data_IF_516166019726
#
_entry.id   IF_516166019726
#
_cell.length_a   1.000
_cell.length_b   1.000
_cell.length_c   1.000
_cell.angle_alpha   90.00
_cell.angle_beta   90.00
_cell.angle_gamma   90.00
#
_symmetry.space_group_name_H-M   'P 1'
#
loop_
_entity.id
_entity.type
_entity.pdbx_description
1 polymer ?
#
# COMPACT_ATOMS: atom_id res chain seq x y z
N UNK A 1 -14.62 -9.06 -8.14
CA UNK A 1 -14.95 -8.65 -7.03
C UNK A 1 -16.29 -7.32 -7.29
N UNK A 2 -16.69 -6.52 -6.21
CA UNK A 2 -17.79 -5.75 -6.10
C UNK A 2 -17.52 -4.43 -6.21
N UNK A 3 -18.36 -3.59 -7.38
CA UNK A 3 -18.01 -2.62 -7.96
C UNK A 3 -17.69 -1.26 -6.86
N UNK A 4 -18.61 -1.61 -5.77
CA UNK A 4 -18.25 -0.51 -4.60
C UNK A 4 -17.11 -0.91 -4.45
N UNK A 5 -16.15 -1.96 -3.65
CA UNK A 5 -15.33 -1.91 -3.56
C UNK A 5 -13.67 -1.13 -3.59
N UNK A 6 -14.27 -1.28 -5.10
CA UNK A 6 -13.11 -0.03 -5.68
C UNK A 6 -12.99 1.42 -5.21
N UNK A 7 -14.24 1.99 -4.64
CA UNK A 7 -14.25 2.92 -3.92
C UNK A 7 -13.68 2.79 -2.42
N UNK A 8 -14.02 1.88 -2.27
CA UNK A 8 -13.36 1.63 -0.53
C UNK A 8 -12.06 1.22 -0.46
N UNK A 9 -11.28 1.01 -1.67
CA UNK A 9 -10.02 0.78 -1.37
C UNK A 9 -9.70 2.01 -1.94
N UNK A 10 -9.88 2.72 -2.58
CA UNK A 10 -9.21 4.28 -2.91
C UNK A 10 -8.75 5.24 -1.38
N UNK A 11 -10.21 4.71 -0.36
CA UNK A 11 -10.12 5.65 0.64
C UNK A 11 -9.36 4.86 1.35
N UNK A 12 -8.73 3.89 0.96
CA UNK A 12 -7.68 3.60 1.66
C UNK A 12 -6.38 4.02 1.45
N UNK A 13 -5.72 4.85 0.30
CA UNK A 13 -5.12 5.35 -0.02
C UNK A 13 -4.91 6.59 0.05
N UNK A 14 -5.91 7.27 0.13
CA UNK A 14 -6.33 8.46 0.99
C UNK A 14 -5.97 8.70 1.94
N UNK A 15 -6.56 8.09 2.89
CA UNK A 15 -6.06 7.96 4.59
C UNK A 15 -4.65 8.15 4.05
N UNK A 16 -3.78 7.08 4.26
CA UNK A 16 -2.34 7.11 4.09
C UNK A 16 -2.00 8.59 3.50
N UNK A 17 -2.23 9.04 2.17
CA UNK A 17 -1.76 10.24 1.64
C UNK A 17 -2.20 11.60 2.29
N UNK A 18 -3.56 11.73 3.33
CA UNK A 18 -3.96 12.43 4.30
C UNK A 18 -3.06 12.67 5.39
N UNK A 19 -2.86 11.39 6.05
CA UNK A 19 -1.89 11.56 7.02
C UNK A 19 -0.73 11.74 7.00
N UNK A 20 0.09 11.36 6.35
CA UNK A 20 1.45 11.65 5.76
C UNK A 20 1.67 13.15 5.13
N UNK A 21 0.44 13.73 4.71
CA UNK A 21 0.44 15.16 4.03
C UNK A 21 0.91 16.05 5.69
N UNK A 22 0.73 15.41 6.59
CA UNK A 22 0.83 16.67 7.58
C UNK A 22 2.20 16.76 7.75
N UNK A 23 3.80 15.71 7.71
CA UNK A 23 4.46 15.74 7.55
C UNK A 23 5.05 16.10 6.27
N UNK A 24 4.58 16.76 5.34
CA UNK A 24 5.61 17.48 4.22
C UNK A 24 6.54 18.72 4.64
N UNK A 25 7.62 18.48 4.10
CA UNK A 25 8.27 19.56 4.42
C UNK A 25 8.90 19.71 5.57
N UNK A 26 8.78 18.83 6.70
CA UNK A 26 9.25 18.77 7.61
C UNK A 26 10.30 17.71 8.32
N UNK A 27 11.23 17.34 6.67
CA UNK A 27 12.16 16.85 6.99
C UNK A 27 12.34 15.14 7.96
N UNK A 28 11.12 14.94 8.26
CA UNK A 28 10.72 13.61 9.39
C UNK A 28 9.91 12.42 8.26
N UNK A 29 11.54 11.84 7.53
CA UNK A 29 10.83 10.70 6.48
C UNK A 29 10.34 9.57 7.42
N UNK A 30 10.60 9.16 8.49
CA UNK A 30 10.08 7.90 9.29
C UNK A 30 9.14 8.22 9.72
N UNK A 31 8.59 9.62 10.59
CA UNK A 31 7.83 9.94 10.36
C UNK A 31 6.04 9.91 9.15
N UNK A 32 7.08 10.06 8.55
CA UNK A 32 5.65 10.37 7.37
C UNK A 32 5.23 9.11 6.86
N UNK A 33 6.19 8.12 6.72
CA UNK A 33 6.19 7.05 6.51
C UNK A 33 4.86 6.09 7.98
N UNK A 34 5.41 6.45 8.82
CA UNK A 34 4.61 5.29 9.86
C UNK A 34 3.20 6.75 9.63
N UNK A 35 3.27 7.57 9.53
CA UNK A 35 1.80 8.26 9.21
C UNK A 35 0.75 7.82 8.25
N UNK A 36 1.23 7.22 7.08
CA UNK A 36 0.60 6.71 6.27
C UNK A 36 0.24 5.15 6.44
N UNK A 37 1.28 4.56 6.92
CA UNK A 37 1.21 2.99 7.51
C UNK A 37 0.07 2.87 8.35
N UNK A 38 -0.38 4.19 9.25
CA UNK A 38 -1.36 4.14 10.45
C UNK A 38 -2.77 4.64 9.48
N UNK A 39 -2.70 5.21 8.74
CA UNK A 39 -3.80 5.52 7.89
C UNK A 39 -4.24 4.15 7.41
N UNK A 40 -3.43 3.72 6.72
CA UNK A 40 -3.53 2.38 5.47
C UNK A 40 -4.15 1.61 6.82
N UNK A 41 -3.61 1.29 7.58
CA UNK A 41 -3.65 0.39 8.56
C UNK A 41 -5.87 0.37 9.42
N UNK A 42 -5.50 1.58 9.69
CA UNK A 42 -7.12 1.89 10.45
C UNK A 42 -8.41 2.05 9.47
N UNK A 43 -7.82 2.65 7.90
CA UNK A 43 -8.58 2.42 6.90
C UNK A 43 -9.22 1.08 6.56
N UNK A 44 -8.01 -0.28 6.38
CA UNK A 44 -8.37 -1.53 6.51
C UNK A 44 -9.20 -2.07 7.29
N UNK A 45 -9.16 -1.73 8.84
CA UNK A 45 -9.57 -2.26 9.14
C UNK A 45 -11.77 -1.94 9.65
N UNK A 46 -11.82 -1.04 8.63
CA UNK A 46 -13.47 -0.25 8.58
C UNK A 46 -13.77 -0.89 6.80
N UNK A 47 -12.40 -1.55 6.17
CA UNK A 47 -13.12 -2.22 4.79
C UNK A 47 -13.94 -3.22 5.05
N UNK A 48 -14.86 -3.99 4.08
CA UNK A 48 -15.73 -5.14 4.01
C UNK A 48 -15.05 -6.02 3.75
N UNK A 49 -13.86 -6.93 3.67
CA UNK A 49 -12.91 -7.87 3.20
C UNK A 49 -12.48 -8.67 3.45
N UNK A 50 -11.72 -9.88 3.78
CA UNK A 50 -10.96 -11.05 4.49
C UNK A 50 -9.72 -10.88 3.76
N UNK A 51 -9.21 -9.97 3.75
CA UNK A 51 -7.62 -9.41 3.35
C UNK A 51 -6.31 -10.11 4.16
N UNK A 52 -5.02 -10.04 3.29
CA UNK A 52 -4.18 -11.17 3.50
C UNK A 52 -2.81 -10.14 2.42
N UNK A 53 -2.04 -9.46 3.69
CA UNK A 53 -1.17 -8.78 3.04
C UNK A 53 -0.35 -9.67 2.81
N UNK A 54 0.21 -9.30 1.27
CA UNK A 54 1.11 -10.60 0.51
C UNK A 54 2.30 -9.74 0.31
N UNK A 55 2.75 -8.11 0.13
CA UNK A 55 3.61 -7.67 -0.04
C UNK A 55 3.37 -6.40 0.58
N UNK A 56 4.58 -5.78 1.80
CA UNK A 56 3.67 -4.85 2.80
C UNK A 56 4.99 -4.28 3.11
N UNK A 57 5.08 -3.88 4.51
CA UNK A 57 6.53 -3.05 5.04
C UNK A 57 7.11 -4.02 5.21
N UNK A 58 7.60 -5.46 5.55
CA UNK A 58 8.43 -6.35 5.66
C UNK A 58 7.94 -7.75 6.63
N UNK A 59 8.41 -8.24 7.00
CA UNK A 59 8.46 -9.25 7.40
C UNK A 59 7.64 -9.10 8.92
N UNK A 60 6.66 -9.97 9.99
CA UNK A 60 6.29 -9.98 10.69
C UNK A 60 7.03 -9.59 12.05
N UNK A 61 8.22 -9.70 12.06
CA UNK A 61 9.28 -9.37 12.96
C UNK A 61 10.03 -7.56 12.59
N UNK A 62 9.77 -7.11 11.49
CA UNK A 62 10.45 -6.28 11.24
C UNK A 62 8.80 -5.31 11.14
N UNK A 63 7.97 -5.42 11.25
CA UNK A 63 7.52 -4.27 10.87
C UNK A 63 6.05 -4.53 11.95
N UNK A 64 5.42 -3.64 12.48
CA UNK A 64 4.26 -3.47 13.35
C UNK A 64 2.59 -3.44 13.14
N UNK A 65 2.45 -3.09 11.91
CA UNK A 65 1.76 -3.05 10.57
C UNK A 65 2.18 -3.24 9.19
N UNK A 66 0.96 -4.03 8.63
CA UNK A 66 1.01 -4.00 7.03
C UNK A 66 2.52 -4.96 6.78
N UNK A 67 2.69 -5.94 7.86
CA UNK A 67 3.47 -7.26 7.52
C UNK A 67 2.91 -8.18 6.68
N UNK A 68 4.27 -8.95 6.00
CA UNK A 68 3.44 -9.75 5.41
C UNK A 68 2.73 -11.27 6.29
N UNK A 69 1.75 -11.54 5.40
CA UNK A 69 1.05 -12.59 6.07
C UNK A 69 -0.12 -11.91 7.13
N UNK A 70 -0.13 -10.35 7.31
CA UNK A 70 -1.24 -10.00 8.17
C UNK A 70 -2.62 -9.87 7.64
N UNK A 71 -3.31 -10.10 8.54
CA UNK A 71 -4.81 -10.16 7.72
C UNK A 71 -5.47 -8.91 8.10
N UNK A 72 -6.29 -8.36 7.86
CA UNK A 72 -6.87 -7.08 7.58
C UNK A 72 -8.18 -7.19 7.01
N UNK A 73 -9.08 -6.34 7.59
CA UNK A 73 -10.71 -5.58 7.00
C UNK A 73 -11.74 -6.34 7.91
N UNK A 74 -12.71 -6.15 7.98
CA UNK A 74 -13.88 -6.62 8.61
C UNK A 74 -14.39 -8.05 8.51
N UNK A 75 -13.82 -8.26 7.70
CA UNK A 75 -14.56 -9.68 6.80
C UNK A 75 -15.49 -9.35 5.87
N UNK A 76 -15.70 -10.89 5.05
CA UNK A 76 -16.01 -10.56 3.84
C UNK A 76 -15.01 -11.29 2.64
N UNK A 77 -15.64 -10.76 1.43
CA UNK A 77 -14.72 -11.70 -0.02
C UNK A 77 -13.15 -11.53 0.56
N UNK A 78 -12.74 -13.24 0.41
CA UNK A 78 -11.25 -13.20 0.60
C UNK A 78 -10.04 -12.24 -0.53
N UNK A 79 -9.47 -11.57 -0.13
CA UNK A 79 -8.65 -11.07 -0.94
C UNK A 79 -6.93 -11.18 -0.74
N UNK A 80 -6.31 -10.47 -1.84
CA UNK A 80 -4.52 -10.80 -0.94
C UNK A 80 -4.45 -9.03 -1.83
N UNK A 81 -3.35 -8.32 -1.08
CA UNK A 81 -2.95 -7.27 -1.11
C UNK A 81 -1.42 -7.23 -0.46
N UNK A 82 -1.03 -6.15 -2.00
CA UNK A 82 0.03 -5.50 -1.97
C UNK A 82 0.20 -4.20 -1.58
N UNK A 83 1.04 -3.48 -0.94
CA UNK A 83 0.76 -1.52 -0.27
C UNK A 83 2.07 -1.33 -0.51
N UNK A 84 2.68 0.05 -0.90
CA UNK A 84 3.23 0.65 -0.45
C UNK A 84 2.29 2.02 0.28
N UNK A 85 2.71 1.98 1.39
CA UNK A 85 1.97 3.69 1.72
C UNK A 85 2.34 4.89 1.85
N UNK A 86 3.75 4.64 1.20
CA UNK A 86 4.03 5.87 0.65
C UNK A 86 5.45 5.41 -0.27
N UNK A 87 5.30 5.93 -1.23
CA UNK A 87 6.16 5.85 -2.39
C UNK A 87 7.27 7.22 -2.54
N UNK A 88 8.23 7.27 -2.11
CA UNK A 88 8.70 8.82 -2.23
C UNK A 88 8.66 9.00 -1.07
N UNK A 89 9.22 8.51 0.26
CA UNK A 89 9.23 9.52 1.63
C UNK A 89 10.31 10.65 1.33
N UNK A 90 11.12 10.31 0.84
CA UNK A 90 12.06 11.61 0.46
C UNK A 90 11.50 12.66 0.26
N UNK A 91 10.99 12.56 -0.74
CA UNK A 91 9.79 13.76 -1.20
C UNK A 91 8.77 14.32 -0.47
N UNK A 92 8.52 13.34 0.70
CA UNK A 92 7.53 13.80 1.93
C UNK A 92 8.20 14.89 2.86
N UNK A 93 9.42 14.51 2.82
CA UNK A 93 10.21 15.11 3.94
C UNK A 93 10.89 16.27 3.57
N UNK A 94 11.02 16.25 2.28
CA UNK A 94 11.50 17.48 1.49
C UNK A 94 11.00 18.34 0.79
N UNK A 95 9.18 17.83 1.05
CA UNK A 95 8.07 18.64 0.54
C UNK A 95 7.96 18.60 -0.77
N UNK A 96 8.89 18.20 -2.07
CA UNK A 96 8.48 17.63 -3.14
C UNK A 96 7.37 17.02 -3.42
N UNK A 97 7.15 17.41 -4.53
CA UNK A 97 5.94 16.53 -5.42
C UNK A 97 6.19 15.09 -6.03
N UNK A 98 5.60 14.60 -6.40
CA UNK A 98 5.79 12.81 -6.70
C UNK A 98 5.49 11.66 -5.77
N UNK A 99 5.64 11.76 -5.00
CA UNK A 99 5.18 10.85 -3.64
C UNK A 99 3.55 10.55 -3.81
N UNK A 100 3.58 8.84 -3.41
CA UNK A 100 2.67 8.34 -4.42
C UNK A 100 2.04 7.35 -2.87
N UNK A 101 0.70 6.75 -2.69
CA UNK A 101 0.18 6.12 -2.05
C UNK A 101 -0.21 4.84 -2.73
N UNK A 102 0.02 3.63 -2.89
CA UNK A 102 -0.28 2.34 -3.66
C UNK A 102 -0.85 1.42 -3.00
N UNK A 103 -1.89 0.73 -3.86
CA UNK A 103 -2.00 -0.50 -3.30
C UNK A 103 -2.80 -1.27 -4.52
N UNK A 104 -2.56 -2.69 -4.15
CA UNK A 104 -3.12 -3.35 -5.11
C UNK A 104 -3.66 -4.89 -4.64
N UNK A 105 -5.22 -4.92 -5.22
CA UNK A 105 -5.60 -5.85 -4.28
C UNK A 105 -6.41 -7.10 -5.58
N UNK A 106 -6.48 -7.90 -5.25
CA UNK A 106 -6.67 -9.23 -6.06
C UNK A 106 -7.63 -10.25 -5.17
N UNK A 107 -8.64 -11.39 -5.91
CA UNK A 107 -9.17 -12.22 -5.22
C UNK A 107 -7.75 -13.03 -4.62
N UNK A 108 -8.20 -13.98 -4.16
CA UNK A 108 -6.94 -14.86 -3.16
C UNK A 108 -6.40 -15.50 -4.20
N UNK A 109 -5.08 -15.54 -4.33
CA UNK A 109 -4.07 -16.75 -5.08
C UNK A 109 -4.07 -15.83 -6.48
N UNK A 110 -4.90 -14.71 -6.72
CA UNK A 110 -4.46 -13.99 -7.90
C UNK A 110 -3.40 -12.86 -8.06
N UNK A 111 -2.76 -12.73 -6.99
CA UNK A 111 -1.26 -11.39 -7.01
C UNK A 111 0.16 -12.22 -7.34
N UNK A 112 0.94 -12.01 -7.87
CA UNK A 112 2.28 -12.37 -7.68
C UNK A 112 2.51 -12.27 -6.47
N UNK A 113 3.40 -13.13 -5.82
CA UNK A 113 3.87 -13.23 -4.36
C UNK A 113 5.54 -13.04 -4.55
N UNK A 114 5.65 -11.90 -4.90
CA UNK A 114 7.21 -10.95 -4.99
C UNK A 114 7.96 -10.82 -4.28
N UNK A 115 9.18 -10.40 -4.11
CA UNK A 115 9.69 -9.83 -2.91
C UNK A 115 9.97 -7.94 -2.85
N UNK A 116 10.06 -7.65 -1.64
CA UNK A 116 9.66 -6.33 -1.57
C UNK A 116 11.08 -5.66 -2.24
N UNK A 117 10.68 -5.34 -3.19
CA UNK A 117 11.97 -4.84 -4.01
C UNK A 117 11.87 -4.15 -5.46
N UNK A 118 12.66 -3.48 -6.05
CA UNK A 118 12.14 -2.63 -7.41
C UNK A 118 12.74 -3.99 -8.57
N UNK A 119 11.52 -3.84 -9.49
CA UNK A 119 11.60 -4.82 -10.56
C UNK A 119 11.98 -4.07 -12.31
N UNK A 120 12.70 -4.34 -13.16
CA UNK A 120 13.06 -3.33 -14.37
C UNK A 120 11.85 -3.38 -15.10
N UNK A 121 11.53 -2.68 -15.31
CA UNK A 121 10.10 -1.88 -16.35
C UNK A 121 9.75 -2.82 -17.54
N UNK A 122 11.38 -3.35 -17.98
CA UNK A 122 11.04 -4.10 -19.29
C UNK A 122 10.79 -5.65 -18.15
N UNK A 123 10.72 -5.87 -17.22
CA UNK A 123 9.97 -7.11 -16.53
C UNK A 123 8.57 -6.53 -16.77
N UNK A 124 7.99 -5.64 -16.21
CA UNK A 124 6.28 -5.30 -16.04
C UNK A 124 6.14 -4.99 -17.41
N UNK A 125 6.80 -5.07 -18.57
CA UNK A 125 6.08 -4.23 -20.30
C UNK A 125 7.00 -5.41 -21.50
N UNK A 126 6.34 -7.00 -21.09
CA UNK A 126 7.60 -7.77 -21.91
C UNK A 126 6.73 -7.77 -23.54
N UNK A 127 5.69 -7.39 -23.24
CA UNK A 127 5.08 -7.80 -24.56
C UNK A 127 4.15 -6.39 -25.39
N UNK A 128 4.78 -5.07 -24.71
CA UNK A 128 4.22 -3.94 -25.23
C UNK A 128 5.36 -3.70 -26.09
N UNK A 129 4.80 -3.35 -27.17
CA UNK A 129 5.53 -3.02 -28.63
C UNK A 129 6.04 -2.06 -28.48
N UNK A 130 7.48 -1.83 -28.30
CA UNK A 130 8.51 -0.51 -28.49
C UNK A 130 8.28 -0.08 -30.22
N UNK A 131 7.26 0.85 -30.43
CA UNK A 131 7.33 1.89 -31.46
C UNK A 131 8.14 3.01 -31.47
#
# INVERSE_FOLDING_TARGET
MDRQLSLEFARITEQAALKSARLVGLGDKEGADQAAVDGMHEQFALTPVSGTVVIGEGEIDEAPMLYIGEHVGQGGEEVVIAVDPVEGTNLVAKGKNGAIAVLAIAPKGCLLHAPDMYMPVSYTHLTLPTT
#
